data_IF_843065315344
#
_entry.id   IF_843065315344
#
_cell.length_a   1.000
_cell.length_b   1.000
_cell.length_c   1.000
_cell.angle_alpha   90.00
_cell.angle_beta   90.00
_cell.angle_gamma   90.00
#
_symmetry.space_group_name_H-M   'P 1'
#
loop_
_entity.id
_entity.type
_entity.pdbx_description
1 polymer ?
#
# COMPACT_ATOMS: atom_id res chain seq x y z
N UNK A 1 -29.13 0.81 -16.27
CA UNK A 1 -29.65 1.07 -15.03
C UNK A 1 -30.35 2.06 -14.62
N UNK A 2 -31.25 2.12 -13.95
CA UNK A 2 -32.10 3.16 -13.46
C UNK A 2 -31.50 4.27 -12.67
N UNK A 3 -31.91 5.85 -12.63
CA UNK A 3 -31.11 6.74 -12.21
C UNK A 3 -31.36 6.52 -10.40
N UNK A 4 -31.14 6.44 -9.59
CA UNK A 4 -31.23 6.33 -7.90
C UNK A 4 -31.09 8.00 -7.66
N UNK A 5 -31.93 9.12 -7.45
CA UNK A 5 -31.04 9.98 -6.77
C UNK A 5 -31.23 9.96 -5.52
N UNK A 6 -31.54 8.97 -4.88
CA UNK A 6 -30.88 8.59 -2.85
C UNK A 6 -29.78 8.24 -2.68
N UNK A 7 -28.84 7.83 -4.13
CA UNK A 7 -27.45 7.32 -3.65
C UNK A 7 -27.14 9.06 -3.81
N UNK A 8 -25.75 8.64 -3.00
CA UNK A 8 -25.20 9.76 -2.62
C UNK A 8 -24.33 10.67 -3.94
N UNK A 9 -24.42 11.84 -3.70
CA UNK A 9 -23.62 12.53 -5.00
C UNK A 9 -22.43 12.51 -4.79
N UNK A 10 -21.69 12.83 -6.31
CA UNK A 10 -20.05 12.85 -6.29
C UNK A 10 -19.19 13.33 -5.26
N UNK A 11 -20.00 14.20 -5.24
CA UNK A 11 -18.84 14.99 -4.13
C UNK A 11 -19.26 14.86 -2.68
N UNK A 12 -20.30 14.64 -2.73
CA UNK A 12 -20.73 13.87 -1.48
C UNK A 12 -19.71 13.13 -0.92
N UNK A 13 -19.49 11.61 -1.65
CA UNK A 13 -18.90 10.53 -1.48
C UNK A 13 -16.84 10.82 -1.42
N UNK A 14 -16.55 11.55 -2.51
CA UNK A 14 -15.26 12.84 -2.31
C UNK A 14 -15.60 13.13 -0.59
N UNK A 15 -16.30 14.34 -0.40
CA UNK A 15 -15.49 14.47 1.07
C UNK A 15 -15.95 13.77 1.88
N UNK A 16 -16.94 12.31 1.89
CA UNK A 16 -16.82 11.55 3.01
C UNK A 16 -15.23 10.72 3.07
N UNK A 17 -14.77 10.21 2.09
CA UNK A 17 -13.67 9.63 1.87
C UNK A 17 -12.35 10.47 2.52
N UNK A 18 -12.55 11.68 2.07
CA UNK A 18 -11.24 12.86 2.67
C UNK A 18 -11.72 12.73 4.12
N UNK A 19 -12.84 13.37 4.78
CA UNK A 19 -13.14 14.05 6.07
C UNK A 19 -12.37 12.54 6.94
N UNK A 20 -13.07 11.22 6.52
CA UNK A 20 -12.67 9.83 7.20
C UNK A 20 -11.06 9.80 7.07
N UNK A 21 -10.51 9.56 5.96
CA UNK A 21 -8.93 10.01 6.17
C UNK A 21 -8.41 10.96 6.89
N UNK A 22 -8.45 12.00 6.74
CA UNK A 22 -7.98 13.40 8.15
C UNK A 22 -8.14 12.86 9.32
N UNK A 23 -9.66 12.17 9.80
CA UNK A 23 -9.52 12.18 10.77
C UNK A 23 -8.79 10.56 11.50
N UNK A 24 -8.07 10.00 10.44
CA UNK A 24 -7.15 8.90 10.80
C UNK A 24 -6.26 9.97 11.00
N UNK A 25 -5.47 10.73 10.29
CA UNK A 25 -4.67 11.66 10.86
C UNK A 25 -3.54 11.70 11.76
N UNK A 26 -5.43 12.83 12.72
CA UNK A 26 -5.47 14.14 13.22
C UNK A 26 -5.12 13.01 15.09
N UNK A 27 -4.05 11.69 15.38
CA UNK A 27 -4.87 10.66 16.16
C UNK A 27 -4.46 11.38 17.61
N UNK A 28 -5.63 11.74 18.58
CA UNK A 28 -5.42 11.23 19.41
C UNK A 28 -7.04 10.26 20.25
N UNK A 29 -7.60 9.65 19.54
CA UNK A 29 -8.36 8.91 20.32
C UNK A 29 -9.60 9.32 20.63
N UNK A 30 -10.26 10.27 19.61
CA UNK A 30 -11.37 10.80 19.53
C UNK A 30 -12.22 10.64 18.13
N UNK A 31 -12.13 9.42 17.93
CA UNK A 31 -13.56 9.21 17.00
C UNK A 31 -14.84 8.74 17.60
N UNK A 32 -15.73 9.50 17.65
CA UNK A 32 -17.21 9.05 18.35
C UNK A 32 -17.72 7.53 17.86
N UNK A 33 -16.97 7.17 16.86
CA UNK A 33 -16.88 5.60 16.16
C UNK A 33 -15.76 5.36 15.79
N UNK A 34 -14.72 3.97 16.26
CA UNK A 34 -13.93 3.71 15.88
C UNK A 34 -14.47 1.91 15.57
N UNK A 35 -15.51 2.18 14.39
CA UNK A 35 -16.66 0.78 13.79
C UNK A 35 -16.31 0.27 12.75
N UNK A 36 -16.18 -0.89 12.13
CA UNK A 36 -15.76 -1.26 10.94
C UNK A 36 -17.16 -0.34 10.45
N UNK A 37 -18.30 -0.79 10.82
CA UNK A 37 -19.76 -0.15 10.08
C UNK A 37 -19.66 1.07 9.33
N UNK A 38 -18.33 2.08 9.98
CA UNK A 38 -18.30 3.48 9.32
C UNK A 38 -17.72 3.15 8.35
N UNK A 39 -16.90 2.26 7.70
CA UNK A 39 -16.11 2.19 6.73
C UNK A 39 -17.00 1.63 6.12
N UNK A 40 -17.57 0.31 6.47
CA UNK A 40 -18.15 -0.21 5.62
C UNK A 40 -19.88 0.97 4.81
N UNK A 41 -20.25 1.49 5.37
CA UNK A 41 -21.00 2.43 4.94
C UNK A 41 -20.62 3.50 4.29
N UNK A 42 -19.68 4.01 4.16
CA UNK A 42 -18.77 4.80 3.21
C UNK A 42 -18.44 3.87 2.17
N UNK A 43 -18.08 2.42 1.97
CA UNK A 43 -17.92 1.64 0.90
C UNK A 43 -19.05 1.63 0.09
N UNK A 44 -20.75 1.29 0.78
CA UNK A 44 -21.67 1.03 0.60
C UNK A 44 -21.97 2.46 -0.81
N UNK A 45 -21.77 3.02 0.34
CA UNK A 45 -22.42 4.56 -0.74
C UNK A 45 -21.50 5.21 -1.90
N UNK A 46 -20.42 4.96 -1.67
CA UNK A 46 -19.35 4.68 -3.07
C UNK A 46 -19.88 3.88 -4.06
N UNK A 47 -20.27 2.51 -3.57
CA UNK A 47 -20.33 1.41 -4.76
C UNK A 47 -22.02 1.75 -5.23
N UNK A 48 -23.12 2.48 -4.26
CA UNK A 48 -24.25 2.98 -4.84
C UNK A 48 -23.97 4.32 -5.84
N UNK A 49 -23.04 5.03 -5.40
CA UNK A 49 -22.66 6.27 -6.11
C UNK A 49 -22.26 5.67 -7.45
N UNK A 50 -21.67 4.84 -7.84
CA UNK A 50 -20.41 4.19 -8.72
C UNK A 50 -21.45 3.53 -9.86
N UNK A 51 -22.66 2.93 -9.24
CA UNK A 51 -22.92 2.37 -9.91
C UNK A 51 -24.95 2.71 -10.51
N UNK A 52 -25.63 3.39 -9.51
CA UNK A 52 -26.74 4.01 -9.55
C UNK A 52 -26.99 5.58 -10.14
N UNK A 53 -25.85 5.98 -10.34
CA UNK A 53 -25.82 7.57 -10.61
C UNK A 53 -25.60 7.57 -12.15
N UNK A 54 -26.38 8.00 -13.06
CA UNK A 54 -26.01 8.37 -13.90
C UNK A 54 -25.84 9.67 -14.39
N UNK A 55 -25.86 10.64 -13.28
CA UNK A 55 -25.08 11.95 -13.82
C UNK A 55 -23.65 12.09 -13.21
N UNK A 56 -23.12 10.66 -13.27
CA UNK A 56 -21.52 10.59 -12.81
C UNK A 56 -20.80 10.69 -14.08
N UNK A 57 -20.12 11.35 -14.06
CA UNK A 57 -19.03 11.77 -15.36
C UNK A 57 -17.87 10.69 -15.28
N UNK A 58 -17.37 10.44 -15.96
CA UNK A 58 -16.23 9.28 -16.23
C UNK A 58 -14.86 10.01 -15.58
N UNK A 59 -14.40 11.41 -15.53
CA UNK A 59 -13.78 11.79 -14.34
C UNK A 59 -14.03 11.77 -13.12
N UNK A 60 -14.77 12.33 -12.91
CA UNK A 60 -15.28 12.47 -11.70
C UNK A 60 -15.44 10.46 -10.89
N UNK A 61 -15.63 9.49 -12.18
CA UNK A 61 -15.15 8.26 -11.57
C UNK A 61 -14.29 7.67 -10.94
N UNK A 62 -13.53 7.95 -12.37
CA UNK A 62 -11.76 7.65 -11.95
C UNK A 62 -11.25 8.57 -10.86
N UNK A 63 -11.48 9.76 -10.58
CA UNK A 63 -11.55 10.21 -8.83
C UNK A 63 -11.92 9.41 -8.04
N UNK A 64 -13.13 9.07 -7.75
CA UNK A 64 -13.77 8.20 -6.37
C UNK A 64 -13.11 6.79 -6.44
N UNK A 65 -12.50 6.04 -7.39
CA UNK A 65 -11.75 4.95 -7.80
C UNK A 65 -9.96 5.10 -7.38
N UNK A 66 -9.50 6.01 -7.58
CA UNK A 66 -8.09 6.56 -7.04
C UNK A 66 -8.06 7.41 -5.53
N UNK A 67 -9.10 8.29 -5.48
CA UNK A 67 -9.97 7.73 -3.75
C UNK A 67 -9.90 7.19 -2.78
N UNK A 68 -10.87 5.73 -3.49
CA UNK A 68 -10.70 4.42 -2.45
C UNK A 68 -9.33 3.77 -2.45
N UNK A 69 -8.49 3.52 -3.46
CA UNK A 69 -6.99 3.09 -3.29
C UNK A 69 -6.24 3.74 -2.32
N UNK A 70 -6.41 5.16 -2.17
CA UNK A 70 -6.11 6.22 -1.40
C UNK A 70 -6.46 5.38 0.00
N UNK A 71 -7.90 5.42 0.45
CA UNK A 71 -8.52 5.16 1.38
C UNK A 71 -7.88 4.35 2.20
N UNK A 72 -8.02 2.92 1.35
CA UNK A 72 -7.33 1.87 1.60
C UNK A 72 -6.09 1.48 2.53
N UNK A 73 -5.14 2.90 1.82
CA UNK A 73 -4.19 3.02 1.77
C UNK A 73 -3.96 3.32 3.72
N UNK A 74 -4.49 4.82 3.78
CA UNK A 74 -4.52 5.35 5.27
C UNK A 74 -5.41 4.48 6.04
N UNK A 75 -5.89 3.45 5.74
CA UNK A 75 -6.74 2.62 6.88
C UNK A 75 -5.43 1.75 7.32
N UNK A 76 -4.56 1.20 6.35
CA UNK A 76 -3.31 0.62 6.68
C UNK A 76 -2.19 0.72 7.38
N UNK A 77 -2.03 2.45 7.13
CA UNK A 77 -0.78 3.30 7.82
C UNK A 77 -1.62 3.64 9.31
N UNK A 78 -2.75 4.31 9.17
CA UNK A 78 -3.45 4.39 10.28
C UNK A 78 -3.86 3.52 11.55
N UNK A 79 -4.57 2.81 11.14
CA UNK A 79 -5.44 1.94 11.72
C UNK A 79 -5.95 0.97 11.00
N UNK A 80 -5.02 -0.20 11.61
CA UNK A 80 -4.90 -1.34 10.35
C UNK A 80 -5.85 -2.30 10.76
N UNK A 81 -6.76 -2.39 11.98
CA UNK A 81 -7.68 -3.00 12.44
C UNK A 81 -9.06 -2.68 11.62
N UNK A 82 -9.47 -1.72 11.30
CA UNK A 82 -10.50 -1.59 10.39
C UNK A 82 -10.35 -2.30 9.14
N UNK A 83 -9.25 -2.56 8.65
CA UNK A 83 -9.12 -3.27 7.11
C UNK A 83 -9.19 -4.74 7.41
N UNK A 84 -10.60 -4.77 7.78
CA UNK A 84 -10.75 -6.28 7.92
C UNK A 84 -11.27 -7.29 6.40
N UNK A 85 -10.83 -8.39 6.61
CA UNK A 85 -11.01 -9.44 5.31
C UNK A 85 -12.80 -8.89 4.95
N UNK A 86 -13.58 -8.51 5.65
CA UNK A 86 -15.16 -7.95 5.16
C UNK A 86 -14.49 -6.39 4.87
N UNK A 87 -14.33 -5.72 5.16
CA UNK A 87 -13.92 -3.88 4.83
C UNK A 87 -13.31 -4.48 3.04
N UNK A 88 -11.85 -5.57 2.97
CA UNK A 88 -11.08 -5.85 2.23
C UNK A 88 -12.23 -6.33 0.94
N UNK A 89 -12.97 -7.27 1.30
CA UNK A 89 -13.71 -7.35 0.27
C UNK A 89 -14.48 -6.53 -0.38
N UNK A 90 -15.31 -5.58 0.62
CA UNK A 90 -16.20 -4.86 -0.15
C UNK A 90 -14.79 -3.65 -1.32
N UNK A 91 -13.85 -3.21 -0.70
CA UNK A 91 -13.09 -2.64 -1.77
C UNK A 91 -12.34 -3.47 -2.92
N UNK A 92 -12.40 -4.74 -2.87
CA UNK A 92 -12.32 -5.20 -4.04
C UNK A 92 -13.15 -5.57 -5.16
N UNK A 93 -14.35 -5.72 -4.91
CA UNK A 93 -15.94 -5.56 -5.07
C UNK A 93 -16.04 -4.44 -5.94
N UNK A 94 -15.59 -3.27 -5.26
CA UNK A 94 -15.76 -1.85 -5.97
C UNK A 94 -14.68 -1.66 -7.08
N UNK A 95 -13.47 -2.24 -7.10
CA UNK A 95 -12.55 -1.84 -8.02
C UNK A 95 -12.35 -3.00 -8.74
N UNK A 96 -13.37 -4.02 -8.66
CA UNK A 96 -13.47 -4.97 -10.18
C UNK A 96 -14.32 -4.44 -10.87
N UNK A 97 -14.84 -3.15 -10.69
CA UNK A 97 -16.25 -2.92 -11.35
C UNK A 97 -15.31 -1.84 -12.06
N UNK A 98 -14.40 -1.28 -11.83
CA UNK A 98 -13.70 -0.01 -13.01
C UNK A 98 -13.76 -0.65 -14.11
N UNK A 99 -13.94 0.13 -14.81
CA UNK A 99 -14.23 0.20 -15.97
C UNK A 99 -12.53 0.92 -16.93
N UNK A 100 -11.85 1.72 -16.66
CA UNK A 100 -10.82 2.13 -16.98
C UNK A 100 -9.86 1.48 -17.21
N UNK A 101 -8.53 2.10 -17.22
CA UNK A 101 -7.36 1.41 -17.51
C UNK A 101 -7.03 1.18 -15.95
N UNK A 102 -7.76 -0.63 -15.41
CA UNK A 102 -6.99 -0.56 -14.03
C UNK A 102 -5.56 -0.76 -13.70
N UNK A 103 -5.01 -1.16 -14.50
CA UNK A 103 -3.12 -1.32 -14.70
C UNK A 103 -3.01 0.40 -14.32
N UNK A 104 -3.66 1.03 -14.41
CA UNK A 104 -3.10 2.30 -13.64
C UNK A 104 -3.70 2.67 -12.37
N UNK A 105 -4.63 1.83 -12.03
CA UNK A 105 -5.44 2.49 -10.83
C UNK A 105 -4.44 1.57 -9.43
N UNK A 106 -3.21 1.35 -9.73
CA UNK A 106 -2.61 0.40 -8.58
C UNK A 106 -1.16 0.86 -8.86
N UNK A 107 -0.64 1.93 -10.04
CA UNK A 107 0.67 2.22 -10.18
C UNK A 107 1.58 3.42 -9.23
N UNK A 108 0.35 3.28 -7.99
CA UNK A 108 1.04 4.53 -7.23
C UNK A 108 1.28 3.59 -5.55
N UNK A 109 0.76 2.51 -5.50
CA UNK A 109 0.95 1.66 -4.59
C UNK A 109 2.06 2.13 -3.88
N UNK A 110 3.46 2.01 -4.45
CA UNK A 110 4.63 1.88 -3.61
C UNK A 110 5.31 3.47 -3.73
N UNK A 111 4.13 4.33 -4.24
CA UNK A 111 4.64 5.67 -4.31
C UNK A 111 5.70 6.37 -3.40
N UNK A 112 6.54 7.25 -3.73
CA UNK A 112 7.30 8.32 -2.37
C UNK A 112 6.51 8.56 -1.33
N UNK A 113 4.91 8.93 -1.75
CA UNK A 113 4.12 9.87 -0.90
C UNK A 113 3.75 8.61 0.08
N UNK A 114 3.09 7.32 -0.49
CA UNK A 114 2.89 6.37 0.37
C UNK A 114 4.19 5.24 1.46
N UNK A 115 5.33 5.40 0.65
CA UNK A 115 6.38 4.69 1.86
C UNK A 115 6.95 5.51 2.47
N UNK A 116 6.73 7.13 2.70
CA UNK A 116 7.19 7.75 3.56
C UNK A 116 5.98 7.81 4.44
N UNK A 117 4.42 8.01 4.04
CA UNK A 117 3.22 7.61 4.87
C UNK A 117 3.64 6.16 6.25
N UNK A 118 4.53 5.85 5.30
CA UNK A 118 4.41 4.09 5.94
C UNK A 118 6.00 4.40 6.92
N UNK A 119 6.69 5.22 6.60
CA UNK A 119 8.03 5.17 7.52
C UNK A 119 7.35 6.49 9.13
N UNK A 120 5.91 6.97 8.45
CA UNK A 120 5.83 7.96 9.99
C UNK A 120 5.30 6.68 10.84
N UNK A 121 4.83 5.73 10.06
CA UNK A 121 3.51 5.06 11.48
C UNK A 121 4.54 4.42 12.14
N UNK A 122 4.33 4.44 13.68
CA UNK A 122 5.47 3.73 14.61
C UNK A 122 5.08 2.21 14.78
N UNK A 123 4.54 1.48 13.75
CA UNK A 123 4.28 0.42 13.99
C UNK A 123 4.56 -0.48 12.87
N UNK A 124 6.04 -0.83 12.79
CA UNK A 124 5.82 -1.97 12.01
C UNK A 124 5.45 -3.05 10.86
N UNK A 125 4.28 -3.42 11.78
CA UNK A 125 3.54 -4.27 10.90
C UNK A 125 2.64 -3.68 9.79
N UNK A 126 2.40 -2.69 10.05
CA UNK A 126 2.12 -2.18 8.60
C UNK A 126 2.58 -2.45 7.83
N UNK A 127 3.47 -2.61 6.89
CA UNK A 127 4.56 -3.56 6.12
C UNK A 127 3.93 -4.61 5.67
N UNK A 128 4.11 -5.23 6.89
CA UNK A 128 3.55 -6.65 6.41
C UNK A 128 2.39 -6.69 5.92
N UNK A 129 1.24 -5.82 6.71
CA UNK A 129 0.02 -5.62 6.50
C UNK A 129 -0.27 -5.11 4.98
N UNK A 130 0.71 -4.11 4.07
CA UNK A 130 0.94 -3.31 2.93
C UNK A 130 1.20 -4.46 2.04
N UNK A 131 2.14 -5.77 2.29
CA UNK A 131 2.76 -6.93 1.40
C UNK A 131 1.26 -7.91 1.84
N UNK A 132 0.45 -8.06 2.61
CA UNK A 132 -0.60 -8.87 2.44
C UNK A 132 -1.41 -8.13 1.45
N UNK A 133 -1.54 -6.26 1.77
CA UNK A 133 -3.02 -6.33 1.02
C UNK A 133 -2.56 -6.30 -0.88
N UNK A 134 -1.02 -6.02 -1.19
CA UNK A 134 -0.46 -6.25 -2.49
C UNK A 134 -0.80 -7.78 -3.10
N UNK A 135 -0.31 -8.81 -2.02
CA UNK A 135 -0.70 -10.03 -2.36
C UNK A 135 -2.37 -10.09 -3.11
N UNK A 136 -3.41 -9.84 -1.71
CA UNK A 136 -4.26 -9.63 -2.43
C UNK A 136 -4.68 -8.88 -3.55
N UNK A 137 -4.43 -7.68 -4.07
CA UNK A 137 -4.38 -7.53 -5.32
C UNK A 137 -4.35 -8.16 -6.37
N UNK A 138 -3.12 -8.73 -6.45
CA UNK A 138 -2.10 -9.83 -7.46
C UNK A 138 -2.85 -10.79 -7.64
N UNK A 139 -3.79 -11.66 -6.39
CA UNK A 139 -4.80 -13.05 -6.45
C UNK A 139 -5.96 -12.44 -7.29
N UNK A 140 -6.57 -11.48 -7.30
CA UNK A 140 -7.58 -10.52 -7.37
C UNK A 140 -7.75 -10.28 -9.00
N UNK A 141 -6.19 -10.39 -9.38
CA UNK A 141 -6.32 -9.90 -10.90
C UNK A 141 -6.55 -8.13 -10.91
N UNK A 142 -5.88 -7.24 -9.92
CA UNK A 142 -6.19 -5.63 -10.02
C UNK A 142 -5.01 -5.45 -10.19
N UNK A 143 -3.42 -6.31 -9.62
CA UNK A 143 -2.35 -5.59 -10.11
C UNK A 143 -1.61 -6.66 -10.67
N UNK A 144 -0.83 -6.79 -11.89
CA UNK A 144 -0.03 -7.88 -12.20
C UNK A 144 1.02 -7.80 -11.29
N UNK A 145 1.89 -8.54 -11.74
CA UNK A 145 3.33 -9.04 -10.81
C UNK A 145 4.61 -8.53 -11.69
N UNK A 146 3.83 -8.03 -13.12
CA UNK A 146 4.90 -6.67 -13.95
C UNK A 146 5.02 -5.85 -13.77
N UNK A 147 3.32 -5.16 -12.81
CA UNK A 147 3.33 -3.94 -12.58
C UNK A 147 4.08 -3.43 -11.20
N UNK A 148 3.70 -4.49 -10.27
CA UNK A 148 4.42 -4.61 -9.10
C UNK A 148 5.56 -4.46 -9.31
N UNK A 149 6.63 -5.17 -10.30
CA UNK A 149 7.93 -5.15 -9.91
C UNK A 149 8.33 -4.14 -10.56
N UNK A 150 7.44 -3.81 -11.38
CA UNK A 150 8.28 -1.92 -12.05
C UNK A 150 8.23 -1.13 -10.91
N UNK A 151 7.06 -1.37 -10.19
CA UNK A 151 7.22 -0.04 -9.04
C UNK A 151 8.10 -0.42 -7.72
N UNK A 152 8.44 -1.54 -7.65
CA UNK A 152 9.91 -2.26 -6.54
C UNK A 152 10.89 -1.62 -7.64
N UNK A 153 11.19 -2.27 -9.10
CA UNK A 153 12.73 -1.13 -9.56
C UNK A 153 12.39 0.33 -9.41
N UNK A 154 11.48 1.15 -9.49
CA UNK A 154 11.21 2.26 -9.09
C UNK A 154 11.83 2.66 -7.67
N UNK A 155 11.28 1.88 -6.80
CA UNK A 155 11.77 2.40 -5.28
C UNK A 155 12.93 2.16 -4.96
N UNK A 156 13.52 0.86 -5.57
CA UNK A 156 15.23 0.52 -5.16
C UNK A 156 16.05 1.63 -5.85
N UNK A 157 15.78 1.98 -6.87
CA UNK A 157 16.57 3.23 -7.88
C UNK A 157 16.69 4.82 -6.78
N UNK A 158 16.23 4.43 -5.64
CA UNK A 158 16.34 5.69 -4.48
C UNK A 158 16.78 5.50 -3.49
N UNK A 159 18.26 6.28 -2.66
CA UNK A 159 18.51 6.19 -1.62
C UNK A 159 17.23 6.35 -0.31
N UNK A 160 16.79 4.99 0.65
CA UNK A 160 15.84 5.37 1.73
C UNK A 160 16.46 5.37 2.55
N UNK A 161 16.11 5.41 3.92
CA UNK A 161 16.77 5.60 5.20
C UNK A 161 16.81 4.31 6.07
N UNK A 162 17.32 4.11 6.55
CA UNK A 162 17.46 2.13 7.16
C UNK A 162 16.21 1.84 7.73
N UNK A 163 14.99 2.78 8.11
CA UNK A 163 13.82 2.64 8.72
C UNK A 163 12.87 1.85 7.43
N UNK A 164 13.20 2.22 5.92
CA UNK A 164 12.69 1.54 5.07
C UNK A 164 13.45 0.27 4.40
N UNK A 165 14.56 0.35 4.52
CA UNK A 165 15.47 -0.52 3.95
C UNK A 165 15.20 -1.95 4.35
N UNK A 166 14.84 -1.61 5.96
CA UNK A 166 14.68 -2.95 7.08
C UNK A 166 13.41 -3.83 7.01
N UNK A 167 12.73 -2.69 6.44
CA UNK A 167 10.91 -4.01 6.69
C UNK A 167 10.24 -3.75 5.43
N UNK A 168 10.87 -3.49 4.24
CA UNK A 168 11.05 -3.85 2.71
C UNK A 168 11.09 -4.82 2.35
N UNK A 169 11.93 -5.70 3.10
CA UNK A 169 11.68 -7.06 2.32
C UNK A 169 10.83 -7.83 2.88
N UNK A 170 10.01 -7.88 4.02
CA UNK A 170 9.29 -8.81 4.44
C UNK A 170 7.78 -8.37 3.79
N UNK A 171 7.83 -7.26 3.36
CA UNK A 171 6.70 -6.23 2.40
C UNK A 171 6.59 -6.93 1.08
N UNK A 172 7.46 -7.01 0.74
CA UNK A 172 7.91 -7.82 -0.35
C UNK A 172 7.50 -9.32 -0.63
N UNK A 173 8.32 -10.47 0.30
CA UNK A 173 8.17 -11.37 0.67
C UNK A 173 6.52 -11.83 1.09
N UNK A 174 5.81 -10.81 1.59
CA UNK A 174 4.67 -11.31 1.80
C UNK A 174 3.59 -10.64 0.63
N UNK A 175 4.15 -9.92 -0.29
CA UNK A 175 3.26 -9.78 -1.38
C UNK A 175 3.50 -10.78 -2.53
N UNK A 176 4.41 -11.87 -2.71
CA UNK A 176 4.93 -12.96 -3.43
C UNK A 176 4.78 -14.19 -2.87
N UNK A 177 3.95 -14.13 -1.76
CA UNK A 177 3.59 -15.31 -0.59
C UNK A 177 2.58 -16.14 -1.19
N UNK A 178 3.25 -17.23 -1.51
CA UNK A 178 2.51 -18.06 -2.21
C UNK A 178 1.64 -18.21 -3.34
N UNK A 179 2.51 -17.46 -4.46
CA UNK A 179 2.47 -16.53 -6.02
C UNK A 179 3.23 -17.71 -7.00
N UNK A 180 2.58 -18.58 -7.62
CA UNK A 180 2.64 -19.73 -8.45
C UNK A 180 3.07 -19.16 -9.39
N UNK A 181 4.35 -18.89 -10.20
CA UNK A 181 4.55 -18.32 -11.56
C UNK A 181 3.79 -19.31 -12.47
N UNK A 182 3.21 -18.76 -13.63
CA UNK A 182 2.47 -19.14 -14.89
C UNK A 182 3.41 -19.57 -15.68
N UNK A 183 3.95 -18.58 -16.16
CA UNK A 183 4.83 -18.84 -17.08
C UNK A 183 6.45 -18.47 -16.47
N UNK A 184 7.90 -18.52 -17.91
CA UNK A 184 9.04 -17.93 -17.51
C UNK A 184 9.06 -16.50 -17.01
N UNK A 185 7.81 -15.67 -17.55
CA UNK A 185 8.38 -14.07 -16.97
C UNK A 185 8.08 -13.95 -15.82
N UNK A 186 7.03 -14.51 -15.45
CA UNK A 186 6.65 -14.47 -13.92
C UNK A 186 7.82 -15.36 -13.13
N UNK A 187 8.26 -16.19 -13.12
CA UNK A 187 9.12 -16.41 -12.51
C UNK A 187 10.34 -15.73 -12.71
N UNK A 188 10.72 -15.14 -13.77
CA UNK A 188 11.85 -13.94 -13.93
C UNK A 188 11.59 -13.34 -12.63
N UNK A 189 10.40 -12.61 -12.66
CA UNK A 189 9.69 -10.88 -12.03
C UNK A 189 10.00 -12.06 -10.51
N UNK A 190 9.92 -12.95 -10.35
CA UNK A 190 9.62 -13.59 -9.07
C UNK A 190 10.70 -13.61 -8.60
N UNK A 191 12.19 -14.24 -8.69
CA UNK A 191 13.60 -13.90 -8.92
C UNK A 191 14.56 -12.60 -8.99
N UNK A 192 13.66 -11.86 -9.54
CA UNK A 192 14.10 -10.41 -9.32
C UNK A 192 13.30 -9.88 -8.11
N UNK A 193 12.58 -10.07 -7.31
CA UNK A 193 11.55 -9.49 -6.48
C UNK A 193 12.75 -10.16 -5.33
N UNK A 194 12.84 -11.58 -4.92
CA UNK A 194 13.74 -12.36 -3.98
C UNK A 194 15.06 -11.43 -4.11
N UNK A 195 15.49 -11.32 -4.90
CA UNK A 195 17.00 -10.83 -5.08
C UNK A 195 17.28 -9.58 -4.43
N UNK A 196 15.63 -8.61 -4.84
CA UNK A 196 15.90 -6.97 -4.32
C UNK A 196 15.16 -7.25 -2.94
N UNK A 197 14.76 -8.50 -2.90
CA UNK A 197 14.46 -8.70 -0.76
C UNK A 197 15.68 -8.48 0.10
N UNK A 198 16.83 -9.73 -0.87
CA UNK A 198 17.64 -9.68 0.09
C UNK A 198 18.79 -8.24 -0.14
N UNK A 199 18.89 -8.06 -1.35
CA UNK A 199 20.00 -6.93 -1.01
C UNK A 199 19.80 -5.76 -0.21
N UNK A 200 18.28 -5.47 -0.23
CA UNK A 200 17.37 -4.40 0.93
C UNK A 200 18.40 -5.32 2.42
N UNK A 201 18.74 -6.52 2.70
CA UNK A 201 19.04 -6.90 4.15
C UNK A 201 20.32 -6.66 4.30
N UNK A 202 20.98 -6.57 3.15
CA UNK A 202 22.71 -6.55 3.14
C UNK A 202 22.85 -4.90 3.35
N UNK A 203 22.40 -4.12 2.83
CA UNK A 203 21.98 -2.95 3.23
C UNK A 203 22.10 -2.93 4.63
N UNK A 204 21.07 -3.82 5.57
CA UNK A 204 21.03 -3.10 7.06
C UNK A 204 22.49 -3.90 7.48
N UNK A 205 22.97 -5.12 6.74
CA UNK A 205 23.88 -5.82 7.88
C UNK A 205 25.50 -4.68 7.72
N UNK A 206 25.47 -3.76 6.60
CA UNK A 206 26.22 -3.21 6.73
C UNK A 206 26.65 -1.95 7.58
N UNK A 207 26.04 -1.68 8.48
CA UNK A 207 25.49 -0.59 9.13
C UNK A 207 26.26 -1.16 10.81
N UNK A 208 26.05 -2.62 10.63
CA UNK A 208 26.65 -3.00 12.19
C UNK A 208 28.32 -3.45 12.13
N UNK A 209 28.86 -3.32 10.81
CA UNK A 209 30.50 -3.86 10.87
C UNK A 209 31.62 -2.40 10.97
N UNK A 210 31.52 -2.06 12.85
CA UNK A 210 32.54 -1.67 13.12
C UNK A 210 33.73 -2.13 12.37
N UNK A 211 34.34 -1.44 11.60
CA UNK A 211 35.60 -1.44 11.15
C UNK A 211 36.69 -1.45 12.84
N UNK A 212 37.19 -2.55 12.93
CA UNK A 212 37.94 -2.45 14.11
C UNK A 212 39.62 -1.95 13.99
N UNK A 213 39.49 -0.96 13.70
CA UNK A 213 40.48 0.02 13.25
C UNK A 213 41.91 -0.64 14.63
N UNK A 214 42.06 -2.18 14.25
CA UNK A 214 43.18 -2.51 14.96
C UNK A 214 44.24 -1.41 15.84
N UNK A 215 44.11 -1.21 16.89
CA UNK A 215 45.02 -0.31 17.78
C UNK A 215 46.23 -0.96 17.69
N UNK A 216 47.01 -0.45 16.87
CA UNK A 216 48.16 -1.28 16.79
C UNK A 216 49.48 -0.38 17.06
N UNK A 217 49.00 -0.15 18.70
CA UNK A 217 49.98 0.88 19.35
C UNK A 217 50.87 0.07 20.53
N UNK A 218 52.05 -0.67 19.55
CA UNK A 218 52.94 -1.59 20.20
C UNK A 218 54.30 -0.62 18.94
N UNK A 219 55.40 -0.43 19.85
CA UNK A 219 56.97 -0.68 19.35
C UNK A 219 57.02 0.99 19.81
N UNK A 220 57.59 1.34 20.38
CA UNK A 220 59.12 2.22 20.57
C UNK A 220 58.93 3.71 20.50
N UNK A 221 59.49 4.44 21.34
CA UNK A 221 61.29 5.06 21.53
C UNK A 221 61.58 4.94 23.04
N UNK A 222 62.15 4.23 23.50
CA UNK A 222 63.18 4.83 24.47
C UNK A 222 64.18 5.85 24.41
N UNK A 223 63.84 6.69 25.16
CA UNK A 223 65.35 7.72 25.48
C UNK A 223 64.58 9.06 26.24
#
# INVERSE_FOLDING_TARGET
>A
VQHNPEAPAPTQMITLIRNSMWELLEKSGRWSNREEATVLGILKGLDQTLNERKDLQAGVEKVLYTLSVDYAFHLIVYDDELLTPTVLNAFVSIWKQYKGELDTLFLGILSNRNIHMLQLSPKPEVWCKLGKFINRLIKEDLLTVEDYSDQCVWLLRRDWPSSVTKFLPDCLNEAMKGFKSSDMKDEKVTMMLDWMANCCRDFDGAEGADFDYGDDSSVNSMN
#
